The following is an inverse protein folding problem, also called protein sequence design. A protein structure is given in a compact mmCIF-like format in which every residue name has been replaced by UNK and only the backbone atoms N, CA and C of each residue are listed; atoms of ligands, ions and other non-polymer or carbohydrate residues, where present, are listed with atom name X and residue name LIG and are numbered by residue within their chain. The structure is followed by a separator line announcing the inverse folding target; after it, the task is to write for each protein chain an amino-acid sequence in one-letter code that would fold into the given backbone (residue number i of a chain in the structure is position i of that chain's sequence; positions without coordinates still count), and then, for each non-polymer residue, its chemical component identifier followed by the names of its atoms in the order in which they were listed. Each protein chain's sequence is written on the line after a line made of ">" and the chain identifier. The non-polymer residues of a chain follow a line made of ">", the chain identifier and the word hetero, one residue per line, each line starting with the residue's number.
data_IF_677818906086
#
_entry.id   IF_677818906086
#
_cell.length_a   1.000
_cell.length_b   1.000
_cell.length_c   1.000
_cell.angle_alpha   90.00
_cell.angle_beta   90.00
_cell.angle_gamma   90.00
#
_symmetry.space_group_name_H-M   'P 1'
#
loop_
_entity.id
_entity.type
_entity.pdbx_description
1 polymer ?
#
# COMPACT_ATOMS: atom_id res chain seq x y z
N UNK A 1 -25.24 22.67 10.91
CA UNK A 1 -25.47 21.30 10.67
C UNK A 1 -26.03 20.86 9.54
N UNK A 2 -24.99 20.17 8.80
CA UNK A 2 -25.89 19.57 8.28
C UNK A 2 -24.24 18.19 7.67
N UNK A 3 -24.49 17.38 8.66
CA UNK A 3 -23.71 16.32 7.87
C UNK A 3 -24.62 15.59 6.83
N UNK A 4 -24.53 16.15 5.48
CA UNK A 4 -25.07 15.55 4.54
C UNK A 4 -24.58 13.83 4.67
N UNK A 5 -25.20 12.65 4.86
CA UNK A 5 -25.28 11.52 5.02
C UNK A 5 -24.71 10.77 3.74
N UNK A 6 -23.24 10.90 3.85
CA UNK A 6 -22.01 10.15 2.21
C UNK A 6 -23.46 8.82 1.58
N UNK A 7 -24.23 8.58 1.00
CA UNK A 7 -24.22 7.46 0.70
C UNK A 7 -23.76 6.90 -0.32
N UNK A 8 -22.64 6.00 0.63
CA UNK A 8 -21.92 5.37 -0.06
C UNK A 8 -22.33 4.38 -1.17
N UNK A 9 -22.50 4.27 -2.66
CA UNK A 9 -23.11 3.44 -3.25
C UNK A 9 -22.08 2.55 -3.19
N UNK A 10 -22.49 1.19 -3.52
CA UNK A 10 -21.73 0.04 -3.47
C UNK A 10 -20.72 0.25 -4.64
N UNK A 11 -20.49 0.49 -5.36
CA UNK A 11 -19.86 1.41 -6.17
C UNK A 11 -18.72 2.04 -6.06
N UNK A 12 -18.80 3.08 -4.76
CA UNK A 12 -17.75 3.98 -3.94
C UNK A 12 -16.80 3.09 -3.04
N UNK A 13 -17.77 1.82 -2.39
CA UNK A 13 -17.19 1.21 -1.65
C UNK A 13 -16.20 -0.14 -2.44
N UNK A 14 -16.71 -0.29 -3.34
CA UNK A 14 -15.99 -1.59 -4.44
C UNK A 14 -14.70 -0.40 -4.97
N UNK A 15 -15.02 0.90 -5.20
CA UNK A 15 -13.60 1.43 -5.54
C UNK A 15 -12.55 1.88 -4.32
N UNK A 16 -13.59 1.92 -3.38
CA UNK A 16 -12.12 2.33 -1.94
C UNK A 16 -11.79 0.55 -1.55
N UNK A 17 -12.05 -0.42 -1.80
CA UNK A 17 -11.61 -1.68 -1.60
C UNK A 17 -10.65 -2.22 -2.71
N UNK A 18 -10.51 -1.72 -4.09
CA UNK A 18 -10.07 -1.87 -4.93
C UNK A 18 -8.62 -0.82 -5.04
N UNK A 19 -8.81 0.21 -4.16
CA UNK A 19 -7.51 0.95 -4.27
C UNK A 19 -6.61 0.72 -3.03
N UNK A 20 -7.64 -0.05 -2.14
CA UNK A 20 -6.19 -0.38 -0.81
C UNK A 20 -5.93 -2.27 -0.98
N UNK A 21 -6.39 -2.11 -1.94
CA UNK A 21 -5.98 -4.08 -2.75
C UNK A 21 -4.62 -3.23 -3.52
N UNK A 22 -4.97 -2.30 -4.38
CA UNK A 22 -3.98 -2.25 -5.09
C UNK A 22 -2.71 -1.64 -4.29
N UNK A 23 -2.94 -0.69 -3.21
CA UNK A 23 -2.16 0.01 -2.23
C UNK A 23 -1.04 -1.28 -1.58
N UNK A 24 -1.88 -2.61 -0.97
CA UNK A 24 -1.21 -3.91 -0.26
C UNK A 24 -0.32 -4.89 -1.88
N UNK A 25 -1.22 -4.82 -3.01
CA UNK A 25 0.04 -5.06 -3.79
C UNK A 25 0.93 -4.74 -4.20
N UNK A 26 1.11 -3.12 -4.31
CA UNK A 26 2.52 -2.77 -4.56
C UNK A 26 3.20 -2.77 -3.31
N UNK A 27 3.00 -2.90 -2.14
CA UNK A 27 3.66 -3.36 -1.06
C UNK A 27 4.10 -4.57 -0.97
N UNK A 28 3.35 -5.72 -1.66
CA UNK A 28 4.06 -6.77 -1.29
C UNK A 28 5.09 -7.04 -2.71
N UNK A 29 4.91 -6.30 -3.97
CA UNK A 29 6.01 -6.60 -4.74
C UNK A 29 7.09 -5.47 -4.32
N UNK A 30 6.92 -4.38 -3.71
CA UNK A 30 7.90 -3.96 -2.92
C UNK A 30 8.98 -4.97 -1.95
N UNK A 31 8.18 -5.52 -1.31
CA UNK A 31 8.80 -6.22 -0.07
C UNK A 31 9.46 -7.89 -1.09
N UNK A 32 8.88 -7.94 -2.33
CA UNK A 32 9.50 -9.17 -3.05
C UNK A 32 10.95 -8.44 -3.99
N UNK A 33 10.68 -7.66 -4.69
CA UNK A 33 11.36 -6.94 -4.81
C UNK A 33 12.81 -6.35 -4.07
N UNK A 34 12.54 -6.06 -2.70
CA UNK A 34 13.99 -6.23 -1.71
C UNK A 34 13.99 -7.44 -1.25
N UNK A 35 13.30 -8.50 -1.23
CA UNK A 35 14.34 -9.96 -1.05
C UNK A 35 14.86 -9.89 -2.28
N UNK A 36 14.29 -10.17 -3.32
CA UNK A 36 14.97 -10.80 -5.30
C UNK A 36 15.89 -9.82 -5.09
N UNK A 37 16.03 -8.56 -5.86
CA UNK A 37 17.38 -7.49 -6.05
C UNK A 37 17.00 -6.14 -5.45
N UNK A 38 17.53 -6.43 -4.05
CA UNK A 38 18.06 -5.04 -3.54
C UNK A 38 18.43 -3.82 -4.03
N UNK A 39 19.07 -4.37 -4.67
CA UNK A 39 20.02 -3.10 -5.60
C UNK A 39 18.74 -2.37 -6.31
N UNK A 40 17.95 -3.01 -6.88
CA UNK A 40 16.73 -2.10 -7.53
C UNK A 40 16.10 -1.25 -7.32
N UNK A 41 16.24 -1.21 -6.06
CA UNK A 41 15.87 -0.53 -4.82
C UNK A 41 16.63 1.20 -4.91
N UNK A 42 17.54 1.19 -4.74
CA UNK A 42 18.43 2.23 -4.76
C UNK A 42 17.89 2.79 -6.05
N UNK A 43 18.36 2.11 -7.11
CA UNK A 43 18.10 2.42 -8.41
C UNK A 43 16.94 3.25 -9.02
N UNK A 44 15.79 3.10 -7.96
CA UNK A 44 14.60 3.94 -8.39
C UNK A 44 14.43 4.86 -6.97
N UNK A 45 15.76 5.29 -6.37
CA UNK A 45 16.18 6.28 -5.40
C UNK A 45 15.32 6.08 -4.35
N UNK A 46 14.71 5.02 -3.88
CA UNK A 46 14.20 4.12 -2.41
C UNK A 46 15.23 3.89 -1.83
N UNK A 47 15.58 4.21 -0.58
CA UNK A 47 16.61 3.87 0.37
C UNK A 47 16.16 2.47 0.95
N UNK A 48 16.79 1.43 1.53
CA UNK A 48 16.49 -0.03 1.38
C UNK A 48 15.80 0.47 3.01
N UNK A 49 15.82 1.25 3.91
CA UNK A 49 15.66 1.71 5.40
C UNK A 49 13.85 2.64 5.22
N UNK A 50 13.73 3.15 3.75
CA UNK A 50 12.36 3.85 3.42
C UNK A 50 11.42 2.81 3.70
N UNK A 51 11.84 1.33 2.47
CA UNK A 51 11.00 0.59 2.24
C UNK A 51 11.06 -0.44 3.57
N UNK A 52 11.76 -0.38 4.57
CA UNK A 52 11.62 -1.64 5.61
C UNK A 52 10.49 -0.42 6.75
N UNK A 53 10.44 1.03 6.43
CA UNK A 53 9.90 1.93 7.47
C UNK A 53 8.30 1.66 6.57
N UNK A 54 8.32 1.83 5.29
CA UNK A 54 6.95 1.13 4.13
C UNK A 54 6.43 0.50 4.39
N UNK A 55 6.98 -0.77 4.54
CA UNK A 55 6.77 -2.50 5.14
C UNK A 55 6.12 -2.28 6.43
N UNK A 56 6.85 -1.62 7.02
CA UNK A 56 6.56 -1.67 8.98
C UNK A 56 4.91 -0.57 9.29
N UNK A 57 4.61 0.26 8.10
CA UNK A 57 3.54 0.61 7.89
C UNK A 57 2.30 0.06 7.67
N UNK A 58 2.78 -1.56 7.44
CA UNK A 58 1.75 -2.66 7.31
C UNK A 58 1.05 -2.85 8.62
N UNK A 59 -0.51 -3.20 8.35
CA UNK A 59 -1.08 -3.80 9.74
C UNK A 59 -0.58 -5.02 9.79
N UNK A 60 -0.63 -5.69 11.08
CA UNK A 60 0.06 -6.90 11.58
C UNK A 60 -0.45 -8.10 11.07
N UNK A 61 -1.72 -8.15 10.25
CA UNK A 61 -2.10 -8.95 9.59
C UNK A 61 -1.73 -9.63 8.29
N UNK A 62 -0.53 -8.74 7.84
CA UNK A 62 -0.11 -8.68 6.38
C UNK A 62 1.47 -8.70 6.32
N UNK A 63 2.07 -8.85 8.09
CA UNK A 63 3.35 -9.13 8.29
C UNK A 63 4.12 -9.93 8.08
#
# INVERSE_FOLDING_TARGET
>A
MHMGRRRYSLAALRSLIAARRKQAYFRFELKRLATDNPHLIDDIGLTKAEVEAEITKLPFWQR
#
